data_IF_254475528264
#
_entry.id   IF_254475528264
#
_cell.length_a   1.000
_cell.length_b   1.000
_cell.length_c   1.000
_cell.angle_alpha   90.00
_cell.angle_beta   90.00
_cell.angle_gamma   90.00
#
_symmetry.space_group_name_H-M   'P 1'
#
loop_
_entity.id
_entity.type
_entity.pdbx_description
1 polymer ?
#
# COMPACT_ATOMS: atom_id res chain seq x y z
N UNK A 1 -11.38 -20.20 -14.01
CA UNK A 1 -10.38 -20.64 -13.21
C UNK A 1 -10.74 -19.44 -11.99
N UNK A 2 -11.10 -19.92 -10.68
CA UNK A 2 -11.20 -18.74 -9.70
C UNK A 2 -9.65 -18.47 -9.28
N UNK A 3 -9.51 -16.97 -9.58
CA UNK A 3 -8.64 -16.34 -8.40
C UNK A 3 -8.87 -16.14 -7.33
N UNK A 4 -9.46 -16.96 -6.21
CA UNK A 4 -9.71 -16.28 -4.73
C UNK A 4 -8.13 -16.08 -4.28
N UNK A 5 -8.06 -14.63 -4.40
CA UNK A 5 -6.84 -14.46 -3.63
C UNK A 5 -6.27 -14.43 -2.09
N UNK A 6 -7.37 -14.54 -1.62
CA UNK A 6 -7.34 -15.59 -0.18
C UNK A 6 -8.65 -16.36 0.00
N UNK A 7 -8.59 -17.47 0.72
CA UNK A 7 -9.09 -18.72 0.89
C UNK A 7 -10.17 -18.49 2.47
N UNK A 8 -11.14 -18.71 2.23
CA UNK A 8 -12.35 -17.88 3.59
C UNK A 8 -11.29 -18.02 5.08
N UNK A 9 -10.53 -19.20 5.42
CA UNK A 9 -9.97 -19.60 6.22
C UNK A 9 -9.04 -18.32 6.55
N UNK A 10 -8.05 -17.96 5.29
CA UNK A 10 -6.82 -17.03 5.60
C UNK A 10 -7.76 -15.37 5.74
N UNK A 11 -8.89 -14.79 5.07
CA UNK A 11 -9.63 -14.22 4.90
C UNK A 11 -10.32 -13.95 7.11
N UNK A 12 -10.56 -15.42 7.84
CA UNK A 12 -10.77 -14.94 9.02
C UNK A 12 -9.85 -14.88 9.83
N UNK A 13 -8.75 -15.21 9.24
CA UNK A 13 -7.02 -15.06 10.31
C UNK A 13 -7.10 -13.27 9.53
N UNK A 14 -6.94 -12.87 8.47
CA UNK A 14 -6.64 -11.55 8.53
C UNK A 14 -7.98 -10.21 9.18
N UNK A 15 -9.19 -11.06 9.19
CA UNK A 15 -10.38 -9.89 10.46
C UNK A 15 -10.12 -10.04 12.12
N UNK A 16 -9.73 -10.82 12.63
CA UNK A 16 -9.28 -11.53 13.81
C UNK A 16 -7.65 -10.31 14.53
N UNK A 17 -6.97 -10.28 13.09
CA UNK A 17 -5.67 -9.73 12.99
C UNK A 17 -5.72 -8.42 12.81
N UNK A 18 -6.65 -7.59 12.39
CA UNK A 18 -7.22 -6.76 11.92
C UNK A 18 -8.36 -5.21 13.22
N UNK A 19 -8.53 -6.81 13.98
CA UNK A 19 -8.88 -6.06 15.68
C UNK A 19 -7.71 -5.68 16.80
N UNK A 20 -7.72 -4.42 16.31
CA UNK A 20 -6.40 -3.76 17.77
C UNK A 20 -6.73 -4.42 19.06
N UNK A 21 -6.08 -5.18 19.58
CA UNK A 21 -5.72 -6.05 20.92
C UNK A 21 -5.86 -4.73 21.83
N UNK A 22 -6.67 -4.09 22.17
CA UNK A 22 -7.12 -3.52 23.55
C UNK A 22 -6.98 -4.20 24.49
N UNK A 23 -5.43 -3.86 24.53
CA UNK A 23 -4.96 -4.07 26.09
C UNK A 23 -3.43 -3.71 25.34
N UNK A 24 -3.04 -2.40 25.73
CA UNK A 24 -2.71 -2.01 27.50
C UNK A 24 -3.30 -0.55 27.22
N UNK A 25 -3.83 -0.14 28.12
CA UNK A 25 -4.40 1.19 28.94
C UNK A 25 -3.96 1.33 30.08
N UNK A 26 -2.66 1.14 31.48
CA UNK A 26 -1.90 1.52 32.16
C UNK A 26 -0.72 1.54 31.88
N UNK A 27 0.24 2.32 32.43
CA UNK A 27 0.13 3.41 33.94
C UNK A 27 0.99 4.40 33.07
N UNK A 28 0.00 5.19 33.92
CA UNK A 28 0.65 6.77 34.08
C UNK A 28 1.85 6.60 35.37
N UNK A 29 2.70 7.19 35.02
CA UNK A 29 3.77 7.69 36.09
C UNK A 29 5.12 8.06 36.09
N UNK A 30 6.28 8.73 35.95
CA UNK A 30 6.18 9.87 36.87
C UNK A 30 7.12 10.81 36.13
N UNK A 31 7.24 12.21 36.39
CA UNK A 31 7.50 13.13 35.53
C UNK A 31 9.61 13.29 36.52
N UNK A 32 10.44 14.02 34.96
CA UNK A 32 11.29 14.66 35.27
C UNK A 32 13.01 13.85 35.91
N UNK A 33 13.91 14.42 35.30
CA UNK A 33 14.65 15.98 34.36
C UNK A 33 15.13 15.21 33.56
N UNK A 34 15.92 16.32 32.84
CA UNK A 34 17.18 16.86 31.55
C UNK A 34 18.44 16.37 31.94
N UNK A 35 19.56 15.82 31.47
CA UNK A 35 20.36 16.80 30.99
C UNK A 35 21.06 17.11 29.87
N UNK A 36 21.71 18.30 29.28
CA UNK A 36 22.24 18.55 28.63
C UNK A 36 23.32 17.98 27.85
N UNK A 37 23.42 18.22 26.02
CA UNK A 37 24.96 18.39 25.81
C UNK A 37 25.45 17.52 25.12
N UNK A 38 25.03 17.22 23.56
CA UNK A 38 26.54 17.59 22.36
C UNK A 38 26.27 17.24 20.94
N UNK A 39 26.20 17.98 20.15
CA UNK A 39 26.26 17.61 19.17
C UNK A 39 27.85 16.92 18.54
N UNK A 40 27.73 16.30 17.33
CA UNK A 40 28.64 16.22 16.34
C UNK A 40 27.95 16.27 15.27
N UNK A 41 27.73 17.28 14.42
CA UNK A 41 28.04 17.68 12.69
C UNK A 41 29.11 16.58 12.09
N UNK A 42 28.40 15.59 11.92
CA UNK A 42 29.10 14.90 10.77
C UNK A 42 27.90 14.95 9.36
N UNK A 43 28.33 16.00 8.21
CA UNK A 43 28.16 15.86 6.74
C UNK A 43 28.91 14.87 6.26
N UNK A 44 28.64 13.60 6.02
CA UNK A 44 28.78 12.93 4.87
C UNK A 44 28.19 13.18 3.88
N UNK A 45 29.03 14.27 3.54
CA UNK A 45 28.60 14.45 1.68
C UNK A 45 29.23 13.61 1.29
N UNK A 46 28.68 12.11 0.39
CA UNK A 46 29.07 10.93 -0.43
C UNK A 46 29.82 11.87 -1.44
N UNK A 47 30.68 11.91 -1.80
CA UNK A 47 31.56 12.11 -3.15
C UNK A 47 31.28 10.92 -4.06
N UNK A 48 30.51 11.07 -4.96
CA UNK A 48 30.42 10.02 -6.29
C UNK A 48 31.87 10.04 -6.63
N UNK A 49 32.32 8.88 -6.87
CA UNK A 49 33.83 8.88 -8.22
C UNK A 49 33.07 9.05 -9.33
N UNK A 50 33.34 9.95 -10.09
CA UNK A 50 33.68 9.74 -11.55
C UNK A 50 34.62 8.92 -12.32
N UNK A 51 33.56 7.45 -12.52
CA UNK A 51 34.19 6.83 -13.38
C UNK A 51 33.61 6.98 -14.48
N UNK A 52 34.28 6.74 -15.70
CA UNK A 52 34.35 7.30 -17.01
C UNK A 52 34.25 5.94 -17.81
N UNK A 53 32.23 5.45 -18.84
CA UNK A 53 32.17 4.30 -19.70
C UNK A 53 32.32 3.41 -19.50
N UNK A 54 31.59 2.59 -18.95
CA UNK A 54 31.05 1.06 -19.39
C UNK A 54 29.31 1.04 -18.71
N UNK A 55 28.91 0.60 -19.97
CA UNK A 55 27.57 -0.04 -20.01
C UNK A 55 26.56 0.72 -18.89
N UNK A 56 25.38 1.23 -20.03
CA UNK A 56 24.46 1.31 -19.53
C UNK A 56 23.55 0.84 -18.59
N UNK A 57 23.46 -0.55 -19.14
CA UNK A 57 22.84 -1.48 -18.58
C UNK A 57 23.17 -2.24 -17.20
N UNK A 58 24.90 -1.92 -16.97
CA UNK A 58 25.25 -2.46 -15.65
C UNK A 58 25.06 -1.02 -14.56
N UNK A 59 24.95 -0.02 -14.77
CA UNK A 59 24.94 1.33 -14.19
C UNK A 59 23.22 1.33 -13.81
N UNK A 60 22.16 0.95 -14.44
CA UNK A 60 20.81 0.23 -14.33
C UNK A 60 20.78 -0.65 -13.11
N UNK A 61 21.48 -1.88 -13.66
CA UNK A 61 21.03 -2.98 -12.78
C UNK A 61 22.08 -2.99 -11.47
N UNK A 62 23.37 -1.74 -11.07
CA UNK A 62 23.57 -2.02 -9.86
C UNK A 62 22.75 -0.78 -9.15
N UNK A 63 22.08 0.49 -9.60
CA UNK A 63 21.19 1.15 -9.26
C UNK A 63 19.72 0.58 -8.40
N UNK A 64 19.24 -0.82 -9.20
CA UNK A 64 18.11 -1.01 -9.08
C UNK A 64 18.85 -2.12 -7.49
N UNK A 65 19.68 -2.53 -7.84
CA UNK A 65 20.34 -3.70 -6.23
C UNK A 65 20.45 -2.69 -5.19
N UNK A 66 20.69 -1.42 -5.33
CA UNK A 66 20.54 -0.63 -4.38
C UNK A 66 19.79 -0.38 -3.85
N UNK A 67 18.72 -0.34 -4.76
CA UNK A 67 17.36 0.33 -4.54
C UNK A 67 16.81 -0.87 -3.50
N UNK A 68 17.01 -2.18 -4.00
CA UNK A 68 16.57 -3.17 -3.31
C UNK A 68 17.62 -3.54 -2.20
N UNK A 69 18.67 -3.20 -1.91
CA UNK A 69 18.97 -3.04 -0.65
C UNK A 69 18.58 -2.36 0.53
N UNK A 70 18.42 -1.22 0.27
CA UNK A 70 17.48 -0.11 1.37
C UNK A 70 16.16 -0.37 1.62
N UNK A 71 15.59 -1.50 0.47
CA UNK A 71 14.65 -2.01 0.85
C UNK A 71 14.52 -2.93 1.39
N UNK A 72 15.09 -3.79 1.51
CA UNK A 72 15.30 -4.70 2.31
C UNK A 72 15.85 -4.57 4.30
N UNK A 73 16.78 -3.31 4.16
CA UNK A 73 17.02 -2.09 5.42
C UNK A 73 15.68 -2.04 6.36
N UNK A 74 15.33 -1.12 4.80
CA UNK A 74 14.06 -0.30 5.38
C UNK A 74 12.89 -1.38 6.27
N UNK A 75 12.50 -2.54 5.60
CA UNK A 75 11.55 -3.85 6.17
C UNK A 75 12.06 -4.55 6.99
N UNK A 76 13.47 -4.33 7.51
CA UNK A 76 14.11 -5.17 8.87
C UNK A 76 13.47 -4.26 9.59
N UNK A 77 14.42 -2.96 9.41
CA UNK A 77 13.85 -1.76 10.42
C UNK A 77 12.58 -1.30 11.10
N UNK A 78 11.60 -1.69 9.28
CA UNK A 78 9.87 -1.62 10.56
C UNK A 78 9.80 -2.72 10.76
N UNK A 79 9.88 -3.79 10.63
CA UNK A 79 9.62 -5.08 11.81
C UNK A 79 10.58 -5.31 12.78
N UNK A 80 11.16 -4.47 13.00
CA UNK A 80 11.57 -4.23 14.50
C UNK A 80 11.42 -3.38 15.13
N UNK A 81 10.30 -2.54 14.57
CA UNK A 81 10.31 -1.38 15.44
C UNK A 81 8.48 -1.36 15.76
N UNK A 82 8.31 -1.15 17.10
CA UNK A 82 7.27 -1.80 17.68
C UNK A 82 6.52 -0.05 17.14
N UNK A 83 4.96 -0.18 16.97
CA UNK A 83 3.87 0.45 15.67
C UNK A 83 3.84 2.02 16.39
N UNK A 84 4.14 2.23 17.35
CA UNK A 84 3.96 3.48 18.45
C UNK A 84 5.54 4.10 18.04
N UNK A 85 6.56 3.69 17.91
CA UNK A 85 7.49 4.29 17.31
C UNK A 85 7.98 4.43 15.61
N UNK A 86 6.84 3.94 14.96
CA UNK A 86 7.04 3.60 13.07
C UNK A 86 7.26 5.17 12.77
N UNK A 87 8.07 5.65 11.83
CA UNK A 87 8.28 6.97 11.65
C UNK A 87 7.29 7.25 10.41
N UNK A 88 6.94 8.24 10.76
CA UNK A 88 6.25 9.03 9.75
C UNK A 88 6.25 9.77 8.66
N UNK A 89 5.46 9.07 7.51
CA UNK A 89 6.04 9.09 5.90
C UNK A 89 5.79 10.78 5.92
N UNK A 90 6.53 11.80 5.50
CA UNK A 90 6.59 13.20 4.56
C UNK A 90 5.77 13.14 3.95
N UNK A 91 4.78 14.30 3.48
CA UNK A 91 4.10 14.16 2.34
C UNK A 91 5.01 15.06 1.41
N UNK A 92 5.04 14.16 0.44
CA UNK A 92 5.72 14.38 -0.70
C UNK A 92 5.35 15.31 -1.60
N UNK A 93 5.69 16.71 -1.54
CA UNK A 93 4.98 17.94 -2.08
C UNK A 93 5.01 17.80 -3.64
N UNK A 94 5.97 17.20 -4.30
CA UNK A 94 6.21 17.92 -5.28
C UNK A 94 6.87 16.48 -5.94
N UNK A 95 5.62 15.61 -6.62
CA UNK A 95 6.25 14.31 -6.97
C UNK A 95 6.83 14.69 -8.34
N UNK A 96 8.19 15.13 -9.00
CA UNK A 96 9.34 15.10 -9.57
C UNK A 96 9.16 14.01 -10.97
N UNK A 97 9.65 14.44 -12.26
CA UNK A 97 9.53 13.06 -12.63
C UNK A 97 10.36 12.00 -12.37
N UNK A 98 11.74 12.52 -11.43
CA UNK A 98 12.62 11.47 -10.73
C UNK A 98 11.63 11.14 -9.81
N UNK A 99 11.10 11.30 -8.69
CA UNK A 99 10.39 10.81 -7.46
C UNK A 99 9.66 9.99 -8.15
N UNK A 100 8.89 9.98 -9.39
CA UNK A 100 7.94 8.87 -10.14
C UNK A 100 8.81 7.75 -10.46
N UNK A 101 9.73 7.92 -11.46
CA UNK A 101 10.86 6.92 -11.75
C UNK A 101 10.67 5.89 -10.58
N UNK A 102 11.29 6.61 -9.39
CA UNK A 102 11.88 5.83 -7.84
C UNK A 102 10.64 4.99 -7.85
N UNK A 103 9.48 5.57 -7.50
CA UNK A 103 8.39 5.18 -6.90
C UNK A 103 7.51 3.98 -8.02
N UNK A 104 7.85 4.12 -9.15
CA UNK A 104 7.26 3.12 -10.30
C UNK A 104 8.43 1.77 -10.30
N UNK A 105 10.09 2.21 -10.30
CA UNK A 105 11.22 1.18 -9.84
C UNK A 105 10.44 -0.06 -8.79
N UNK A 106 10.06 1.04 -7.68
CA UNK A 106 9.86 0.38 -6.48
C UNK A 106 8.41 -0.70 -6.77
N UNK A 107 7.79 -0.55 -6.98
CA UNK A 107 6.62 -0.92 -7.38
C UNK A 107 6.58 -3.10 -7.68
N UNK A 108 7.30 -3.24 -8.49
CA UNK A 108 7.95 -4.66 -9.00
C UNK A 108 8.34 -5.13 -8.17
N UNK A 109 9.38 -4.33 -6.85
CA UNK A 109 10.20 -4.99 -6.56
C UNK A 109 9.26 -5.22 -5.24
N UNK A 110 8.62 -4.29 -4.60
CA UNK A 110 7.10 -4.63 -3.67
C UNK A 110 6.48 -5.49 -3.69
N UNK A 111 6.08 -5.81 -5.19
CA UNK A 111 5.06 -6.98 -5.34
C UNK A 111 5.78 -8.30 -4.71
N UNK A 112 7.05 -8.36 -5.16
CA UNK A 112 7.94 -9.92 -4.74
C UNK A 112 7.66 -10.17 -3.50
N UNK A 113 8.02 -8.98 -2.47
CA UNK A 113 7.74 -9.11 -1.18
C UNK A 113 6.22 -9.53 -0.72
N UNK A 114 5.44 -8.56 -1.23
CA UNK A 114 4.15 -8.67 -0.94
C UNK A 114 3.68 -10.41 -1.19
N UNK A 115 4.25 -11.18 -2.28
CA UNK A 115 3.35 -11.92 -2.25
C UNK A 115 3.86 -13.69 -1.76
N UNK A 116 4.76 -13.20 -1.04
CA UNK A 116 5.52 -14.05 -0.01
C UNK A 116 4.88 -13.62 1.43
N UNK A 117 3.91 -12.33 1.86
CA UNK A 117 3.68 -11.88 2.72
C UNK A 117 2.29 -12.85 3.39
N UNK A 118 2.39 -13.35 4.40
CA UNK A 118 1.49 -14.32 5.27
C UNK A 118 0.04 -13.71 6.06
N UNK A 119 1.16 -12.40 6.46
CA UNK A 119 0.69 -11.68 7.67
C UNK A 119 0.62 -10.32 7.48
N UNK A 120 -0.61 -9.53 8.06
CA UNK A 120 -0.94 -8.25 8.05
C UNK A 120 0.08 -7.50 8.63
N UNK A 121 0.95 -7.55 9.44
CA UNK A 121 1.91 -7.16 9.89
C UNK A 121 3.30 -7.06 9.28
N UNK A 122 3.48 -8.21 8.64
CA UNK A 122 4.32 -8.31 7.87
C UNK A 122 4.03 -7.67 6.43
N UNK A 123 2.67 -7.39 6.08
CA UNK A 123 2.62 -6.62 4.85
C UNK A 123 2.91 -5.00 5.22
N UNK A 124 2.02 -4.71 6.53
CA UNK A 124 2.02 -2.85 6.74
C UNK A 124 3.50 -3.01 6.85
N UNK A 125 4.88 -3.62 7.39
CA UNK A 125 5.73 -3.70 7.14
C UNK A 125 6.33 -3.67 6.00
N UNK A 126 6.06 -4.31 5.17
CA UNK A 126 6.63 -4.19 3.50
C UNK A 126 6.54 -3.06 2.78
N UNK A 127 4.93 -2.60 3.29
CA UNK A 127 4.64 -1.17 2.96
C UNK A 127 5.17 0.19 3.39
N UNK A 128 5.23 -0.10 4.88
CA UNK A 128 5.69 1.14 5.44
C UNK A 128 7.47 0.80 5.08
N UNK A 129 7.92 -0.33 5.11
CA UNK A 129 9.21 0.03 4.60
C UNK A 129 9.60 0.41 3.20
N UNK A 130 8.83 -0.51 2.45
CA UNK A 130 9.14 0.74 1.16
C UNK A 130 8.85 2.03 1.22
N UNK A 131 7.96 2.47 1.67
CA UNK A 131 7.82 3.89 1.60
C UNK A 131 8.99 4.86 2.33
N UNK A 132 9.21 3.92 3.15
CA UNK A 132 10.58 4.29 4.20
C UNK A 132 11.83 4.35 2.91
N UNK A 133 12.42 3.93 2.15
CA UNK A 133 12.60 3.27 1.14
C UNK A 133 13.14 4.19 0.84
N UNK A 134 11.90 4.69 -0.09
CA UNK A 134 11.31 5.82 -1.20
C UNK A 134 12.06 6.73 -0.80
N UNK A 135 11.50 7.10 0.35
CA UNK A 135 11.73 8.23 0.97
C UNK A 135 13.63 8.87 1.36
N UNK A 136 13.98 8.08 1.97
CA UNK A 136 15.40 7.53 1.82
C UNK A 136 16.06 8.27 0.02
N UNK A 137 15.63 7.58 -0.33
CA UNK A 137 16.34 7.47 -1.94
C UNK A 137 16.06 8.99 -1.99
N UNK A 138 14.58 9.28 -2.43
CA UNK A 138 14.25 11.32 -2.48
C UNK A 138 14.73 12.05 -1.88
N UNK A 139 15.50 11.74 -0.78
CA UNK A 139 16.38 12.35 0.44
C UNK A 139 15.33 13.36 1.05
N UNK A 140 14.10 12.53 1.19
CA UNK A 140 12.42 13.46 2.16
C UNK A 140 13.04 13.12 3.75
N UNK A 141 13.05 14.09 4.14
CA UNK A 141 13.32 14.41 6.00
C UNK A 141 12.65 12.90 6.46
N UNK A 142 12.33 12.38 6.88
CA UNK A 142 11.88 11.27 8.02
C UNK A 142 11.88 11.95 9.68
N UNK A 143 10.72 12.46 10.00
CA UNK A 143 10.53 12.89 10.94
C UNK A 143 10.87 12.26 11.95
N UNK A 144 11.55 12.36 13.63
CA UNK A 144 12.02 11.30 14.67
C UNK A 144 10.86 11.04 15.16
N UNK A 145 11.24 9.60 15.27
CA UNK A 145 9.80 8.94 16.21
C UNK A 145 9.81 9.81 17.51
N UNK A 146 8.19 9.58 17.73
CA UNK A 146 7.72 10.48 19.29
C UNK A 146 7.74 11.48 19.12
N UNK A 147 7.83 12.42 18.03
CA UNK A 147 7.79 13.91 17.91
C UNK A 147 6.04 14.02 17.19
N UNK A 148 5.11 13.20 17.86
CA UNK A 148 3.71 13.66 17.23
C UNK A 148 3.11 14.86 17.76
N UNK A 149 3.31 16.14 16.64
CA UNK A 149 2.13 17.03 16.66
C UNK A 149 0.56 15.99 16.46
N UNK A 150 -0.49 16.08 17.41
CA UNK A 150 -1.46 15.37 17.04
C UNK A 150 -1.85 16.27 15.73
N UNK A 151 -2.09 15.56 14.55
CA UNK A 151 -3.48 15.55 13.24
C UNK A 151 -4.38 14.98 14.04
N UNK A 152 -5.61 15.51 14.16
CA UNK A 152 -6.98 15.35 14.20
C UNK A 152 -7.29 14.23 13.88
N UNK A 153 -7.75 13.23 13.88
CA UNK A 153 -8.97 11.94 13.97
C UNK A 153 -9.57 11.92 12.47
N UNK A 154 -9.29 13.18 11.77
CA UNK A 154 -9.75 13.24 10.35
C UNK A 154 -9.19 12.05 9.16
N UNK A 155 -10.32 11.58 8.80
CA UNK A 155 -9.78 9.94 7.79
C UNK A 155 -9.14 10.69 6.53
N UNK A 156 -8.24 10.01 6.90
CA UNK A 156 -6.91 10.17 5.77
C UNK A 156 -7.22 10.12 4.30
N UNK A 157 -7.10 11.13 3.33
CA UNK A 157 -7.40 11.00 2.22
C UNK A 157 -7.26 9.45 1.66
N UNK A 158 -6.34 9.01 1.75
CA UNK A 158 -6.44 7.83 1.01
C UNK A 158 -7.22 6.37 1.84
N UNK A 159 -8.11 6.33 2.97
CA UNK A 159 -8.65 5.86 3.58
C UNK A 159 -10.19 5.93 2.91
N UNK A 160 -10.35 7.05 2.66
CA UNK A 160 -11.32 7.57 2.15
C UNK A 160 -11.64 7.17 0.73
N UNK A 161 -10.36 6.95 -0.04
CA UNK A 161 -10.28 6.67 -1.61
C UNK A 161 -10.55 4.78 -1.37
N UNK A 162 -9.84 4.18 -0.49
CA UNK A 162 -10.10 2.90 -0.53
C UNK A 162 -11.91 2.85 -0.20
N UNK A 163 -12.52 3.38 1.03
CA UNK A 163 -13.78 3.44 0.97
C UNK A 163 -14.59 3.43 0.14
N UNK A 164 -14.31 4.71 -0.80
CA UNK A 164 -15.24 4.80 -1.82
C UNK A 164 -14.91 4.07 -2.61
N UNK A 165 -13.47 2.94 -3.08
CA UNK A 165 -13.20 2.00 -4.12
C UNK A 165 -14.67 0.76 -3.76
N UNK A 166 -14.68 0.39 -2.21
CA UNK A 166 -15.16 -0.55 -1.32
C UNK A 166 -16.47 -0.26 -2.09
N UNK A 167 -16.88 0.76 -1.40
CA UNK A 167 -18.48 1.01 -1.69
C UNK A 167 -19.04 1.55 -3.25
N UNK A 168 -18.28 1.70 -3.99
CA UNK A 168 -18.08 1.15 -5.58
C UNK A 168 -18.22 -0.15 -5.93
N UNK A 169 -17.45 -0.74 -5.51
CA UNK A 169 -17.84 -2.20 -5.76
C UNK A 169 -19.05 -2.84 -5.55
N UNK A 170 -18.91 -2.59 -4.31
CA UNK A 170 -20.29 -3.40 -3.70
C UNK A 170 -21.69 -2.52 -4.33
N UNK A 171 -21.80 -1.36 -4.64
CA UNK A 171 -22.80 -1.14 -5.18
C UNK A 171 -22.85 -1.77 -6.96
N UNK A 172 -21.67 -1.73 -7.61
CA UNK A 172 -21.61 -2.52 -8.35
C UNK A 172 -22.56 -4.22 -8.58
N UNK A 173 -21.99 -4.67 -7.59
CA UNK A 173 -22.11 -5.88 -7.43
C UNK A 173 -23.66 -6.32 -7.20
N UNK A 174 -24.56 -5.25 -6.06
CA UNK A 174 -25.27 -4.80 -6.19
C UNK A 174 -26.26 -4.88 -7.61
N UNK A 175 -26.16 -3.75 -8.21
CA UNK A 175 -26.75 -4.07 -9.45
C UNK A 175 -26.96 -5.12 -10.21
N UNK A 176 -25.41 -5.85 -10.34
CA UNK A 176 -25.76 -7.37 -11.01
C UNK A 176 -26.51 -8.52 -11.05
N UNK A 177 -26.33 -8.63 -9.54
CA UNK A 177 -27.11 -8.96 -8.60
C UNK A 177 -28.46 -8.76 -9.12
N UNK A 178 -29.21 -7.53 -8.67
CA UNK A 178 -30.65 -6.92 -9.11
C UNK A 178 -30.72 -7.31 -10.79
N UNK A 179 -29.52 -7.40 -11.72
CA UNK A 179 -30.25 -7.65 -13.24
C UNK A 179 -30.03 -9.20 -13.54
N UNK A 180 -30.01 -9.86 -12.90
CA UNK A 180 -29.52 -11.39 -12.35
C UNK A 180 -30.44 -11.57 -11.99
N UNK A 181 -31.70 -11.40 -11.68
CA UNK A 181 -32.83 -11.75 -10.94
C UNK A 181 -34.18 -10.87 -11.60
N UNK A 182 -33.49 -10.44 -12.78
CA UNK A 182 -34.75 -10.11 -13.81
C UNK A 182 -35.10 -8.39 -13.84
N UNK A 183 -34.37 -7.58 -13.11
CA UNK A 183 -34.41 -5.95 -12.89
C UNK A 183 -33.69 -5.42 -14.21
N UNK A 184 -34.63 -5.47 -15.33
CA UNK A 184 -34.29 -5.01 -16.80
C UNK A 184 -34.57 -3.16 -16.42
N UNK A 185 -34.85 -2.50 -15.79
CA UNK A 185 -34.64 -0.94 -15.43
C UNK A 185 -33.37 -0.50 -16.45
N UNK A 186 -33.75 0.71 -17.32
CA UNK A 186 -32.60 1.16 -18.06
C UNK A 186 -31.17 1.65 -17.57
N UNK A 187 -31.47 1.81 -16.25
CA UNK A 187 -30.38 2.05 -15.29
C UNK A 187 -29.37 0.93 -14.77
N UNK A 188 -30.06 0.13 -14.61
CA UNK A 188 -29.63 -1.11 -14.23
C UNK A 188 -28.61 -1.76 -15.54
N UNK A 189 -29.69 -1.81 -16.79
CA UNK A 189 -29.13 -2.32 -18.07
C UNK A 189 -27.61 -1.92 -18.77
N UNK A 190 -27.94 -0.70 -18.55
CA UNK A 190 -26.53 0.75 -18.74
C UNK A 190 -25.45 0.15 -17.84
N UNK A 191 -25.57 0.06 -16.30
CA UNK A 191 -24.43 -0.47 -15.61
C UNK A 191 -24.15 -1.63 -15.76
N UNK A 192 -25.17 -2.74 -16.14
CA UNK A 192 -24.75 -3.99 -16.58
C UNK A 192 -23.21 -3.99 -18.10
N UNK A 193 -24.16 -3.14 -19.18
CA UNK A 193 -23.14 -2.87 -20.17
C UNK A 193 -22.05 -2.03 -19.80
N UNK A 194 -21.89 -1.31 -19.53
CA UNK A 194 -20.65 -0.49 -18.95
C UNK A 194 -19.32 -1.57 -18.00
N UNK A 195 -20.41 -2.41 -17.33
CA UNK A 195 -19.37 -3.33 -16.39
C UNK A 195 -18.96 -4.62 -17.30
N UNK A 196 -19.38 -4.59 -18.70
CA UNK A 196 -18.98 -5.59 -19.45
C UNK A 196 -17.98 -5.13 -20.80
N UNK A 197 -17.78 -3.40 -20.81
CA UNK A 197 -17.62 -2.84 -22.01
C UNK A 197 -15.93 -3.33 -22.15
N UNK A 198 -15.84 -3.54 -23.43
CA UNK A 198 -14.64 -4.07 -23.94
C UNK A 198 -14.96 -5.47 -24.18
N UNK A 199 -15.65 -5.96 -23.74
CA UNK A 199 -15.89 -7.28 -23.45
C UNK A 199 -17.15 -7.69 -24.37
N UNK A 200 -17.07 -8.44 -25.55
CA UNK A 200 -18.25 -8.80 -26.54
C UNK A 200 -18.93 -9.10 -26.40
N UNK A 201 -20.02 -9.03 -25.08
CA UNK A 201 -21.29 -9.74 -24.28
C UNK A 201 -22.28 -8.92 -24.78
N UNK A 202 -23.05 -9.66 -25.40
CA UNK A 202 -24.68 -9.16 -25.42
C UNK A 202 -25.54 -9.63 -24.13
N UNK A 203 -26.17 -8.48 -23.61
CA UNK A 203 -27.09 -9.03 -22.92
C UNK A 203 -28.28 -9.98 -22.70
N UNK A 204 -28.59 -10.25 -24.28
CA UNK A 204 -29.82 -11.38 -24.79
C UNK A 204 -29.05 -12.97 -24.67
N UNK A 205 -27.60 -13.03 -24.45
CA UNK A 205 -27.10 -14.64 -24.90
C UNK A 205 -27.35 -15.32 -23.38
N UNK A 206 -27.37 -16.91 -23.83
CA UNK A 206 -27.84 -17.73 -22.77
C UNK A 206 -26.87 -18.02 -21.67
N UNK A 207 -25.78 -17.73 -22.03
CA UNK A 207 -24.82 -17.90 -21.22
C UNK A 207 -24.51 -16.49 -20.44
N UNK A 208 -25.59 -15.31 -20.48
CA UNK A 208 -24.78 -13.74 -19.39
C UNK A 208 -25.28 -14.22 -18.17
N UNK A 209 -26.06 -15.27 -17.37
CA UNK A 209 -25.94 -15.61 -16.24
C UNK A 209 -25.34 -16.08 -15.60
N UNK A 210 -24.12 -17.20 -16.52
CA UNK A 210 -22.65 -17.07 -15.84
C UNK A 210 -21.53 -16.50 -16.01
N UNK A 211 -22.09 -15.23 -17.25
CA UNK A 211 -20.66 -14.43 -17.48
C UNK A 211 -21.03 -12.98 -15.91
N UNK A 212 -22.14 -12.53 -15.47
CA UNK A 212 -22.69 -12.29 -14.34
C UNK A 212 -22.09 -12.69 -12.98
N UNK A 213 -22.19 -14.22 -12.96
CA UNK A 213 -21.37 -14.71 -12.12
C UNK A 213 -20.24 -14.34 -12.03
N UNK A 214 -19.38 -15.17 -12.68
CA UNK A 214 -18.15 -15.06 -13.26
C UNK A 214 -17.47 -13.32 -12.13
N UNK A 215 -18.35 -12.40 -13.16
CA UNK A 215 -18.06 -10.86 -12.71
C UNK A 215 -18.18 -10.18 -11.17
N UNK A 216 -19.32 -11.08 -11.06
CA UNK A 216 -19.48 -10.61 -9.60
C UNK A 216 -19.10 -11.24 -8.36
N UNK A 217 -18.23 -12.91 -9.12
CA UNK A 217 -17.12 -13.31 -7.84
C UNK A 217 -16.01 -12.49 -8.16
N UNK A 218 -15.77 -12.20 -9.17
CA UNK A 218 -14.15 -10.88 -9.26
C UNK A 218 -14.29 -9.87 -8.59
N UNK A 219 -15.08 -9.26 -8.33
CA UNK A 219 -15.66 -8.20 -7.86
C UNK A 219 -15.52 -8.32 -5.96
N UNK A 220 -15.71 -9.75 -5.18
CA UNK A 220 -15.94 -9.86 -4.49
C UNK A 220 -14.11 -10.15 -3.53
#
# INVERSE_FOLDING_TARGET
MRSKIFDDAELERLRREAIPSSNESAMAGDAAPHPTDQHPHVEAAMDLPVVVDSNDDEIVSHELEQMRSILEEAILETRSTPLENRPRLPRIPNISKRNRAVVRAFNPMVVTYLEASRELCETDSILLGAAVAVCRIIGAKLPIAGRATTQSSAITVWRKRIEDRIAKARALIGRLKSFRSGNNRPRIVHTVRMAFAGINISLSQPYITQKLTERIDDLK
#
